data_IF_861548045738
#
_entry.id   IF_861548045738
#
_cell.length_a   1.000
_cell.length_b   1.000
_cell.length_c   1.000
_cell.angle_alpha   90.00
_cell.angle_beta   90.00
_cell.angle_gamma   90.00
#
_symmetry.space_group_name_H-M   'P 1'
#
loop_
_entity.id
_entity.type
_entity.pdbx_description
1 polymer ?
#
# COMPACT_ATOMS: atom_id res chain seq x y z
N UNK A 1 20.92 7.35 1.35
CA UNK A 1 19.68 7.13 1.21
C UNK A 1 18.93 6.68 0.07
N UNK A 2 18.78 5.94 -0.22
CA UNK A 2 17.67 5.39 -2.05
C UNK A 2 16.50 6.25 -1.86
N UNK A 3 16.88 7.73 -2.75
CA UNK A 3 15.28 8.82 -2.65
C UNK A 3 14.76 8.34 -3.99
N UNK A 4 13.77 7.75 -3.39
CA UNK A 4 12.48 7.73 -4.40
C UNK A 4 12.08 8.78 -5.06
N UNK A 5 11.63 9.09 -6.26
CA UNK A 5 10.77 10.53 -6.64
C UNK A 5 9.47 10.28 -7.40
N UNK A 6 8.70 11.13 -7.36
CA UNK A 6 7.35 10.63 -8.22
C UNK A 6 7.34 11.56 -9.33
N UNK A 7 6.64 11.20 -10.79
CA UNK A 7 6.02 12.02 -11.77
C UNK A 7 4.75 11.95 -12.32
N UNK A 8 3.94 12.67 -11.96
CA UNK A 8 2.46 12.61 -11.70
C UNK A 8 2.45 13.10 -13.72
N UNK A 9 1.24 12.48 -14.26
CA UNK A 9 0.57 13.00 -15.31
C UNK A 9 -0.57 12.61 -15.56
N UNK A 10 -1.36 13.79 -16.27
CA UNK A 10 -2.52 13.84 -16.29
C UNK A 10 -2.77 14.94 -14.75
N UNK A 11 -4.19 15.03 -15.01
CA UNK A 11 -4.67 15.95 -13.58
C UNK A 11 -5.22 15.23 -12.26
N UNK A 12 -5.13 15.42 -10.95
CA UNK A 12 -5.96 14.50 -10.34
C UNK A 12 -7.04 14.28 -10.31
N UNK A 13 -7.64 13.27 -9.75
CA UNK A 13 -9.18 12.97 -9.94
C UNK A 13 -9.48 12.52 -11.27
N UNK A 14 -8.47 12.39 -12.40
CA UNK A 14 -9.23 12.24 -14.06
C UNK A 14 -8.91 10.40 -14.40
N UNK A 15 -9.41 9.95 -15.33
CA UNK A 15 -9.33 8.39 -15.85
C UNK A 15 -7.75 8.70 -16.20
N UNK A 16 -7.19 9.91 -16.78
CA UNK A 16 -6.12 9.82 -17.25
C UNK A 16 -4.82 9.59 -16.52
N UNK A 17 -5.26 10.13 -14.83
CA UNK A 17 -4.21 10.43 -13.84
C UNK A 17 -3.16 9.15 -13.92
N UNK A 18 -1.66 9.25 -13.78
CA UNK A 18 -0.96 8.33 -13.38
C UNK A 18 -0.06 9.00 -12.58
N UNK A 19 0.78 8.11 -11.43
CA UNK A 19 1.50 8.45 -10.86
C UNK A 19 2.59 7.40 -10.78
N UNK A 20 4.36 7.90 -11.82
CA UNK A 20 5.03 6.98 -11.73
C UNK A 20 6.20 7.59 -11.09
N UNK A 21 7.00 6.41 -10.62
CA UNK A 21 8.38 6.21 -9.70
C UNK A 21 9.18 6.36 -10.72
N UNK A 22 10.21 6.81 -9.97
CA UNK A 22 11.88 7.11 -10.17
C UNK A 22 13.07 6.97 -9.10
N UNK A 23 13.88 6.02 -9.73
CA UNK A 23 15.01 5.74 -8.84
C UNK A 23 15.81 6.91 -7.88
N UNK A 24 16.92 6.93 -7.46
CA UNK A 24 17.72 8.04 -7.44
C UNK A 24 18.66 8.61 -8.65
N UNK A 25 18.52 7.88 -9.46
CA UNK A 25 19.30 8.36 -10.46
C UNK A 25 18.11 8.47 -11.63
N UNK A 26 16.99 9.07 -10.82
CA UNK A 26 15.73 10.03 -11.78
C UNK A 26 15.32 8.60 -13.14
N UNK A 27 15.49 7.36 -13.00
CA UNK A 27 15.10 6.36 -14.22
C UNK A 27 13.90 5.54 -13.45
N UNK A 28 12.86 5.97 -14.58
CA UNK A 28 11.37 4.90 -13.88
C UNK A 28 11.77 3.58 -13.63
N UNK A 29 11.06 3.54 -12.61
CA UNK A 29 10.97 2.09 -12.19
C UNK A 29 9.17 1.52 -11.73
N UNK A 30 9.25 0.30 -11.73
CA UNK A 30 8.33 -0.16 -11.35
C UNK A 30 7.76 -0.73 -9.71
N UNK A 31 6.89 0.13 -9.11
CA UNK A 31 6.65 0.38 -7.84
C UNK A 31 6.51 -1.11 -7.12
N UNK A 32 5.70 -2.22 -8.29
CA UNK A 32 5.41 -3.14 -7.72
C UNK A 32 6.62 -4.37 -7.62
N UNK A 33 7.55 -4.29 -8.51
CA UNK A 33 8.63 -5.27 -8.89
C UNK A 33 10.27 -4.85 -8.68
N UNK A 34 10.48 -3.28 -8.86
CA UNK A 34 11.69 -2.82 -8.53
C UNK A 34 12.14 -1.86 -7.75
N UNK A 35 11.25 -1.44 -6.42
CA UNK A 35 10.95 -1.30 -4.90
C UNK A 35 11.79 -2.48 -4.33
N UNK A 36 12.42 -2.78 -3.62
CA UNK A 36 12.74 -4.23 -2.89
C UNK A 36 11.67 -4.16 -1.89
N UNK A 37 11.72 -5.38 -1.35
CA UNK A 37 10.56 -6.02 -0.43
C UNK A 37 11.39 -5.33 0.85
N UNK A 38 12.55 -5.16 1.09
CA UNK A 38 13.28 -4.99 2.67
C UNK A 38 13.84 -4.11 2.20
N UNK A 39 13.93 -3.01 3.05
CA UNK A 39 14.94 -1.70 3.16
C UNK A 39 16.06 -2.19 4.64
N UNK A 40 15.94 -2.97 5.41
CA UNK A 40 17.13 -3.20 5.99
C UNK A 40 16.56 -5.14 6.38
N UNK A 41 16.49 -6.15 5.83
CA UNK A 41 16.21 -7.49 5.54
C UNK A 41 16.92 -8.34 7.30
N UNK A 42 17.93 -7.35 8.00
CA UNK A 42 18.71 -7.95 9.82
C UNK A 42 17.39 -7.41 10.56
N UNK A 43 17.11 -6.40 10.29
CA UNK A 43 15.53 -6.00 11.44
C UNK A 43 14.23 -5.92 10.76
N UNK A 44 14.05 -6.60 9.51
CA UNK A 44 13.10 -6.63 9.53
C UNK A 44 11.93 -5.74 9.39
N UNK A 45 12.48 -5.12 8.00
CA UNK A 45 12.21 -3.63 7.97
C UNK A 45 11.74 -3.69 6.43
N UNK A 46 10.44 -3.29 5.86
CA UNK A 46 10.24 -3.22 4.56
C UNK A 46 10.00 -1.81 4.01
N UNK A 47 10.12 -2.13 2.96
CA UNK A 47 9.61 -1.15 2.02
C UNK A 47 7.88 -0.40 1.75
N UNK A 48 7.50 0.26 1.76
CA UNK A 48 5.90 0.39 1.93
C UNK A 48 6.08 1.18 0.94
N UNK A 49 4.71 1.20 -0.43
CA UNK A 49 4.46 1.96 -1.54
C UNK A 49 2.97 2.30 -0.32
N UNK A 50 3.21 4.08 -0.77
CA UNK A 50 2.07 4.45 -0.32
C UNK A 50 1.30 4.68 -1.41
N UNK A 51 -0.48 4.53 -1.17
CA UNK A 51 -1.44 4.61 -2.07
C UNK A 51 -2.00 5.75 -1.79
N UNK A 52 -2.62 5.67 -1.08
CA UNK A 52 -3.86 6.30 -0.24
C UNK A 52 -3.86 6.87 1.41
N UNK A 53 -3.31 8.25 1.49
CA UNK A 53 -2.77 9.20 2.70
C UNK A 53 -4.18 8.89 3.57
N UNK A 54 -3.79 9.02 4.67
CA UNK A 54 -4.93 8.82 5.50
C UNK A 54 -6.03 9.94 5.26
N UNK A 55 -7.42 10.08 5.45
CA UNK A 55 -8.95 10.74 5.34
C UNK A 55 -9.15 11.16 4.12
N UNK A 56 -8.13 10.51 3.19
CA UNK A 56 -8.42 10.38 1.81
C UNK A 56 -10.22 9.67 1.05
N UNK A 57 -10.54 9.91 0.09
CA UNK A 57 -11.27 8.64 -0.29
C UNK A 57 -10.68 8.37 -1.75
N UNK A 58 -10.21 8.71 -2.48
CA UNK A 58 -10.16 8.21 -3.67
C UNK A 58 -9.56 6.76 -3.68
N UNK A 59 -9.74 5.71 -4.49
CA UNK A 59 -9.40 4.45 -4.28
C UNK A 59 -8.14 4.65 -5.28
N UNK A 60 -6.82 4.76 -4.59
CA UNK A 60 -5.97 4.73 -5.68
C UNK A 60 -4.72 3.23 -5.56
N UNK A 61 -4.46 2.68 -6.89
CA UNK A 61 -3.94 1.84 -6.58
C UNK A 61 -2.64 1.72 -7.62
N UNK A 62 -1.30 0.35 -7.09
CA UNK A 62 -0.42 0.09 -8.06
C UNK A 62 -1.35 -0.47 -9.37
N UNK A 63 -1.53 -0.06 -10.30
CA UNK A 63 -1.69 -0.80 -11.87
C UNK A 63 -0.67 -2.02 -12.07
N UNK A 64 -1.22 -3.36 -11.73
CA UNK A 64 -0.55 -4.74 -11.76
C UNK A 64 -0.60 -4.60 -13.40
N UNK A 65 -1.78 -4.54 -14.13
CA UNK A 65 -1.62 -4.87 -15.50
C UNK A 65 -1.15 -3.82 -16.41
N UNK A 66 -0.83 -2.49 -16.05
CA UNK A 66 -0.45 -1.17 -16.42
C UNK A 66 1.55 -1.50 -16.96
N UNK A 67 2.13 -1.38 -18.21
CA UNK A 67 3.64 -1.29 -17.52
C UNK A 67 4.46 -0.11 -16.40
N UNK A 68 5.26 -0.40 -16.05
CA UNK A 68 5.90 0.24 -14.88
C UNK A 68 4.85 0.38 -13.73
N UNK A 69 3.61 -0.38 -14.03
CA UNK A 69 2.88 -0.30 -12.53
C UNK A 69 2.17 1.33 -11.60
N UNK A 70 2.13 2.45 -12.68
CA UNK A 70 2.18 3.63 -11.64
C UNK A 70 0.78 3.20 -10.86
N UNK A 71 0.99 3.94 -9.63
CA UNK A 71 -0.76 4.12 -9.29
C UNK A 71 -1.88 4.82 -10.07
N UNK A 72 -2.94 4.43 -9.78
CA UNK A 72 -4.22 4.95 -11.07
C UNK A 72 -5.31 5.08 -9.68
N UNK A 73 -6.38 5.87 -9.93
CA UNK A 73 -7.50 5.94 -9.24
C UNK A 73 -8.38 4.30 -9.78
N UNK A 74 -8.68 4.26 -9.00
CA UNK A 74 -9.91 2.72 -9.55
C UNK A 74 -11.15 3.11 -9.93
N UNK A 75 -12.11 2.34 -11.41
CA UNK A 75 -12.47 3.05 -12.15
C UNK A 75 -13.66 1.80 -11.87
N UNK A 76 -14.83 1.83 -11.45
CA UNK A 76 -16.05 1.16 -11.53
C UNK A 76 -17.28 1.39 -12.21
N UNK A 77 -17.69 0.55 -13.40
CA UNK A 77 -18.15 1.03 -14.53
C UNK A 77 -18.25 2.74 -14.74
N UNK A 78 -17.15 2.76 -15.67
CA UNK A 78 -16.81 4.06 -15.93
C UNK A 78 -16.44 4.96 -15.52
N UNK A 79 -17.00 5.05 -13.86
CA UNK A 79 -16.59 6.22 -12.91
C UNK A 79 -15.30 5.48 -12.04
N UNK A 80 -14.66 6.85 -11.47
CA UNK A 80 -13.86 7.30 -10.54
C UNK A 80 -14.21 6.47 -9.39
N UNK A 81 -13.65 5.71 -8.53
CA UNK A 81 -13.93 4.39 -7.36
C UNK A 81 -14.01 6.18 -6.21
N UNK A 82 -14.55 6.20 -5.06
CA UNK A 82 -14.51 6.53 -4.14
C UNK A 82 -14.57 6.29 -2.71
N UNK A 83 -14.02 5.53 -1.87
CA UNK A 83 -14.56 5.13 -0.56
C UNK A 83 -14.99 5.88 -0.30
N UNK A 84 -16.62 5.55 0.60
CA UNK A 84 -17.80 5.99 1.41
C UNK A 84 -17.00 6.95 2.73
N UNK A 85 -17.38 7.68 3.40
CA UNK A 85 -17.73 7.93 5.16
C UNK A 85 -18.01 6.87 5.43
N UNK A 86 -17.40 6.07 6.54
CA UNK A 86 -18.98 5.27 7.61
C UNK A 86 -18.31 5.92 8.57
N UNK A 87 -19.60 6.60 8.83
CA UNK A 87 -19.77 7.20 10.08
C UNK A 87 -18.84 6.17 11.61
N UNK A 88 -18.15 6.54 12.46
CA UNK A 88 -17.43 7.72 12.32
C UNK A 88 -16.45 8.26 11.70
N UNK A 89 -16.36 7.45 10.69
CA UNK A 89 -15.23 7.60 10.00
C UNK A 89 -14.53 8.81 8.61
N UNK A 90 -13.48 9.12 8.41
CA UNK A 90 -13.48 10.11 6.74
C UNK A 90 -12.56 9.48 6.54
N UNK A 91 -12.79 8.78 4.80
CA UNK A 91 -12.02 8.20 4.09
C UNK A 91 -11.73 7.23 4.70
N UNK A 92 -10.22 6.20 4.02
CA UNK A 92 -9.20 5.90 4.68
C UNK A 92 -8.95 6.09 5.87
N UNK A 93 -9.29 5.00 7.32
CA UNK A 93 -8.67 5.47 8.21
C UNK A 93 -6.92 5.88 9.20
N UNK A 94 -5.91 5.14 7.79
CA UNK A 94 -4.59 4.65 7.80
C UNK A 94 -4.15 5.56 6.59
N UNK A 95 -2.50 5.68 6.58
CA UNK A 95 -1.98 5.39 5.26
C UNK A 95 -2.16 4.04 5.18
N UNK A 96 -2.69 3.63 3.60
CA UNK A 96 -2.76 2.50 2.77
C UNK A 96 -1.91 2.44 1.70
N UNK A 97 -1.51 1.19 1.68
CA UNK A 97 -0.66 1.23 0.32
C UNK A 97 -0.33 -0.49 0.32
N UNK A 98 0.42 -0.43 -0.41
CA UNK A 98 1.30 -1.98 -0.82
C UNK A 98 2.90 -2.82 -0.19
N UNK A 99 2.95 -3.88 0.47
CA UNK A 99 4.75 -4.07 0.03
C UNK A 99 5.14 -4.68 -1.25
N UNK A 100 6.03 -4.08 -1.39
CA UNK A 100 6.69 -4.38 -3.36
C UNK A 100 7.36 -5.57 -3.34
N UNK A 101 6.98 -6.35 -4.26
CA UNK A 101 7.65 -7.44 -4.72
C UNK A 101 6.79 -8.72 -3.68
N UNK A 102 5.99 -8.56 -3.66
CA UNK A 102 4.83 -9.28 -2.82
C UNK A 102 3.74 -9.76 -3.66
N UNK A 103 2.59 -10.99 -3.88
CA UNK A 103 1.64 -10.74 -4.86
C UNK A 103 0.34 -12.01 -4.22
N UNK A 104 -0.19 -11.59 -4.10
CA UNK A 104 -1.48 -13.05 -3.31
C UNK A 104 -2.37 -13.58 -4.90
N UNK A 105 -0.69 -14.84 -4.35
CA UNK A 105 -1.30 -15.89 -5.79
C UNK A 105 -2.87 -16.40 -5.66
N UNK A 106 -3.78 -15.87 -7.21
CA UNK A 106 -4.96 -16.56 -6.86
C UNK A 106 -5.48 -17.78 -7.60
N UNK A 107 -4.28 -18.77 -7.71
CA UNK A 107 -3.92 -19.94 -7.81
C UNK A 107 -3.67 -20.40 -6.63
N UNK A 108 -3.11 -19.96 -5.75
CA UNK A 108 -2.99 -20.53 -4.18
C UNK A 108 -4.29 -20.21 -3.39
N UNK A 109 -4.16 -21.33 -2.66
CA UNK A 109 -5.78 -21.44 -1.68
C UNK A 109 -4.91 -21.52 -0.14
N UNK A 110 -5.01 -20.16 0.50
CA UNK A 110 -4.85 -19.80 1.52
C UNK A 110 -5.44 -20.70 2.83
N UNK A 111 -4.63 -21.26 3.60
CA UNK A 111 -4.87 -22.22 4.71
C UNK A 111 -5.91 -21.80 5.58
N UNK A 112 -5.92 -20.55 5.73
CA UNK A 112 -5.81 -19.77 6.78
C UNK A 112 -7.44 -19.17 6.79
N UNK A 113 -7.84 -18.52 5.62
CA UNK A 113 -9.02 -18.28 4.88
C UNK A 113 -9.99 -18.99 4.18
N UNK A 114 -9.61 -20.24 3.46
CA UNK A 114 -9.32 -21.08 2.21
C UNK A 114 -9.76 -20.38 1.29
N UNK A 115 -9.50 -19.56 1.17
CA UNK A 115 -9.82 -18.87 -0.23
C UNK A 115 -8.97 -18.35 -0.87
N UNK A 116 -9.08 -18.13 -2.29
CA UNK A 116 -7.69 -17.81 -2.96
C UNK A 116 -6.75 -16.04 -2.97
N UNK A 117 -5.90 -15.96 -3.47
CA UNK A 117 -5.44 -14.79 -3.43
C UNK A 117 -6.13 -13.86 -4.38
N UNK A 118 -6.35 -12.44 -3.96
CA UNK A 118 -6.95 -11.44 -4.68
C UNK A 118 -6.10 -10.70 -5.83
N UNK A 119 -5.04 -11.26 -6.24
CA UNK A 119 -4.17 -11.67 -7.30
C UNK A 119 -3.28 -9.54 -6.92
N UNK A 120 -3.21 -9.04 -6.29
CA UNK A 120 -2.57 -7.88 -6.20
C UNK A 120 -1.23 -8.17 -4.91
N UNK A 121 -0.52 -7.00 -4.70
CA UNK A 121 0.17 -7.19 -4.20
C UNK A 121 -0.18 -6.87 -2.32
N UNK A 122 0.47 -7.53 -1.10
CA UNK A 122 -0.07 -7.67 -0.22
C UNK A 122 -0.27 -6.26 0.62
N UNK A 123 -1.25 -5.65 0.82
CA UNK A 123 -1.75 -4.73 1.22
C UNK A 123 -1.39 -3.93 2.90
N UNK A 124 -0.69 -2.76 2.98
CA UNK A 124 -0.42 -2.48 4.77
C UNK A 124 -1.55 -1.19 4.68
N UNK A 125 -1.69 -1.70 6.32
CA UNK A 125 -2.25 0.09 6.75
C UNK A 125 -0.76 0.39 7.96
N UNK A 126 -1.35 1.32 7.32
CA UNK A 126 0.09 2.37 8.25
C UNK A 126 0.05 3.14 9.47
N UNK A 127 0.05 2.93 10.66
CA UNK A 127 -0.84 3.40 11.39
C UNK A 127 -0.24 4.69 12.57
N UNK A 128 1.03 5.00 12.01
CA UNK A 128 2.08 6.09 12.71
C UNK A 128 1.29 7.80 12.01
N UNK A 129 1.60 8.69 13.39
CA UNK A 129 1.04 9.54 13.12
C UNK A 129 0.85 10.34 11.98
N UNK A 130 2.00 10.50 11.11
CA UNK A 130 2.01 10.89 10.11
C UNK A 130 1.31 10.95 8.88
N UNK A 131 0.41 12.04 8.19
CA UNK A 131 -0.45 11.36 7.07
C UNK A 131 0.39 11.85 5.87
N UNK A 132 1.17 10.57 5.22
CA UNK A 132 1.90 10.27 4.48
C UNK A 132 1.63 10.74 3.06
N UNK A 133 2.24 11.31 1.74
CA UNK A 133 1.87 11.41 0.76
C UNK A 133 1.46 10.59 -0.39
N UNK A 134 1.09 10.53 -1.33
CA UNK A 134 0.77 9.31 -2.50
C UNK A 134 2.13 8.79 -3.12
N UNK A 135 2.48 8.21 -3.42
CA UNK A 135 3.52 7.82 -4.19
C UNK A 135 4.71 7.48 -3.21
N UNK A 136 4.59 8.17 -2.13
CA UNK A 136 5.69 7.86 -0.46
C UNK A 136 6.66 6.51 -0.85
N UNK A 137 7.88 6.32 -0.86
CA UNK A 137 8.10 5.17 -0.57
C UNK A 137 8.32 5.07 1.12
N UNK A 138 8.24 4.63 1.91
CA UNK A 138 8.23 4.60 3.56
C UNK A 138 8.78 3.29 3.98
N UNK A 139 9.93 3.29 5.17
CA UNK A 139 10.13 2.28 5.63
C UNK A 139 9.51 1.63 7.25
N UNK A 140 8.82 0.80 7.04
CA UNK A 140 7.74 0.18 8.23
C UNK A 140 8.40 -1.22 8.60
N UNK A 141 8.02 -0.96 9.92
CA UNK A 141 7.83 -2.48 10.71
C UNK A 141 6.53 -3.24 11.06
N UNK A 142 6.94 -4.54 10.80
CA UNK A 142 5.46 -4.88 10.30
C UNK A 142 4.93 -5.22 12.39
N UNK A 143 3.55 -5.45 12.64
CA UNK A 143 3.12 -5.35 14.10
C UNK A 143 2.38 -6.58 14.15
N UNK A 144 1.55 -7.10 12.79
CA UNK A 144 0.57 -7.75 13.07
C UNK A 144 0.05 -8.22 12.07
N UNK A 145 -1.09 -8.99 11.17
CA UNK A 145 -1.68 -8.81 10.51
C UNK A 145 -3.48 -9.44 10.75
N UNK A 146 -4.16 -8.92 9.61
CA UNK A 146 -5.92 -9.76 9.44
C UNK A 146 -5.72 -9.65 8.05
N UNK A 147 -6.47 -11.57 8.52
CA UNK A 147 -7.05 -11.68 7.36
C UNK A 147 -8.75 -11.61 6.65
N UNK A 148 -8.97 -10.47 6.08
CA UNK A 148 -9.97 -9.87 5.51
C UNK A 148 -9.96 -11.31 4.30
N UNK A 149 -11.73 -11.76 3.84
CA UNK A 149 -12.10 -12.06 2.93
C UNK A 149 -12.93 -10.84 2.26
N UNK A 150 -12.57 -10.59 1.29
CA UNK A 150 -13.04 -9.53 0.44
C UNK A 150 -13.29 -10.15 -1.05
N UNK A 151 -14.84 -9.93 -1.14
CA UNK A 151 -15.91 -10.64 -1.96
C UNK A 151 -15.34 -12.01 -2.39
N UNK A 152 -14.96 -12.84 -1.37
CA UNK A 152 -14.64 -14.31 -1.17
C UNK A 152 -12.94 -14.61 -1.65
N UNK A 153 -12.29 -13.83 -1.99
CA UNK A 153 -10.81 -13.55 -2.17
C UNK A 153 -10.10 -13.59 -0.22
N UNK A 154 -8.89 -14.29 -0.26
CA UNK A 154 -7.86 -14.02 0.82
C UNK A 154 -6.98 -12.24 0.04
N UNK A 155 -6.91 -11.80 1.18
CA UNK A 155 -6.99 -10.20 1.05
C UNK A 155 -6.18 -9.88 2.31
N UNK A 156 -5.07 -9.98 2.81
CA UNK A 156 -3.88 -9.82 3.93
C UNK A 156 -4.25 -8.28 4.21
N UNK A 157 -4.72 -7.72 5.47
CA UNK A 157 -3.84 -6.18 5.48
C UNK A 157 -2.93 -6.73 6.57
N UNK A 158 -2.00 -6.13 6.68
CA UNK A 158 -0.72 -6.04 7.22
C UNK A 158 -0.41 -4.57 7.96
N UNK A 159 -0.29 -4.91 9.26
CA UNK A 159 -0.52 -3.71 9.98
C UNK A 159 0.98 -3.34 10.24
N UNK A 160 1.34 -2.37 9.96
CA UNK A 160 2.68 -1.54 10.11
C UNK A 160 2.80 -0.29 10.96
N UNK A 161 3.49 0.32 11.23
CA UNK A 161 4.51 1.47 11.90
C UNK A 161 5.30 1.95 10.51
N UNK A 162 5.57 3.16 10.67
CA UNK A 162 6.44 3.85 10.04
C UNK A 162 7.82 4.18 11.14
N UNK A 163 8.98 3.75 11.03
CA UNK A 163 10.58 3.52 11.92
C UNK A 163 10.56 4.60 12.04
N UNK A 164 10.74 5.96 11.24
CA UNK A 164 10.50 7.25 12.12
C UNK A 164 9.58 8.40 12.70
N UNK A 165 8.27 7.27 12.94
CA UNK A 165 7.74 7.13 13.60
C UNK A 165 7.86 7.66 15.33
N UNK A 166 7.35 8.68 15.64
CA UNK A 166 8.24 9.27 17.32
C UNK A 166 7.58 7.96 18.24
N UNK A 167 6.42 7.14 17.91
CA UNK A 167 6.24 6.11 18.64
C UNK A 167 6.74 4.76 18.05
N UNK A 168 7.32 4.91 17.10
CA UNK A 168 8.05 3.40 16.89
C UNK A 168 8.50 2.52 17.86
N UNK A 169 9.38 2.93 18.26
CA UNK A 169 10.17 2.33 19.49
C UNK A 169 9.06 1.24 20.25
N UNK A 170 7.84 2.17 20.82
CA UNK A 170 6.64 1.43 21.34
C UNK A 170 6.08 0.69 21.12
N UNK A 171 6.49 0.26 19.72
CA UNK A 171 5.55 -0.55 18.96
C UNK A 171 6.56 -1.86 18.23
N UNK A 172 6.29 -2.95 18.96
CA UNK A 172 7.15 -3.64 18.59
C UNK A 172 6.46 -5.41 18.30
N UNK A 173 5.61 -5.80 17.99
CA UNK A 173 4.78 -7.04 17.63
C UNK A 173 4.88 -7.69 18.65
N UNK A 174 5.01 -7.61 20.12
CA UNK A 174 4.84 -8.13 21.26
C UNK A 174 3.84 -7.27 22.12
N UNK A 175 2.59 -7.83 21.81
CA UNK A 175 1.64 -8.04 22.65
C UNK A 175 1.13 -6.11 23.44
N UNK A 176 0.42 -5.26 21.97
CA UNK A 176 -0.94 -4.77 23.25
C UNK A 176 -1.95 -4.99 22.50
N UNK A 177 -2.87 -5.53 22.58
CA UNK A 177 -4.39 -6.19 21.79
C UNK A 177 -4.78 -5.05 21.18
N UNK A 178 -4.92 -5.35 20.11
CA UNK A 178 -6.06 -4.18 19.41
C UNK A 178 -7.10 -4.86 19.45
#
# INVERSE_FOLDING_TARGET
MAGYSVEERAAPNSLEYRLFFKDAAGRYISPFHDIPLYADAGKNVFNMVVEVPRWTNAKMEIATKDPLNPIKQDVKKGKLRYVANVFPHKGYIWNYGAIPQTWEDPGHKDENTGCCGDNDPIDVCEIGSKVCSRGEVIKVKVLGTLALIDEGETDWKIIAINVEDPEAENYNGREKCI
#
